data_IF_406069435628
#
_entry.id   IF_406069435628
#
_cell.length_a   1.000
_cell.length_b   1.000
_cell.length_c   1.000
_cell.angle_alpha   90.00
_cell.angle_beta   90.00
_cell.angle_gamma   90.00
#
_symmetry.space_group_name_H-M   'P 1'
#
loop_
_entity.id
_entity.type
_entity.pdbx_description
1 polymer ?
#
# COMPACT_ATOMS: atom_id res chain seq x y z
N UNK A 1 17.21 26.77 7.60
CA UNK A 1 17.50 26.01 7.87
C UNK A 1 18.76 25.53 7.85
N UNK A 2 19.45 24.76 8.93
CA UNK A 2 20.85 24.75 9.46
C UNK A 2 21.74 24.04 8.55
N UNK A 3 22.94 23.86 8.08
CA UNK A 3 23.87 22.52 7.47
C UNK A 3 23.40 21.19 8.36
N UNK A 4 23.42 21.39 9.39
CA UNK A 4 23.50 20.06 10.18
C UNK A 4 22.02 18.98 10.03
N UNK A 5 21.10 19.61 9.51
CA UNK A 5 20.00 19.01 9.10
C UNK A 5 20.13 18.14 7.59
N UNK A 6 20.85 18.94 6.67
CA UNK A 6 20.88 18.35 5.88
C UNK A 6 22.22 16.88 5.34
N UNK A 7 22.95 16.93 6.91
CA UNK A 7 23.71 15.97 6.84
C UNK A 7 23.48 14.77 7.29
N UNK A 8 22.32 14.97 8.40
CA UNK A 8 21.45 13.92 9.50
C UNK A 8 20.68 13.26 8.10
N UNK A 9 19.96 13.48 7.51
CA UNK A 9 19.19 12.93 6.48
C UNK A 9 20.26 12.37 5.46
N UNK A 10 21.58 12.44 4.81
CA UNK A 10 22.31 12.18 4.02
C UNK A 10 22.88 10.98 4.58
N UNK A 11 23.09 10.76 5.86
CA UNK A 11 24.10 9.35 6.58
C UNK A 11 22.90 8.32 7.17
N UNK A 12 21.57 9.11 6.96
CA UNK A 12 20.16 8.24 7.22
C UNK A 12 19.75 7.09 5.53
N UNK A 13 20.02 7.98 4.45
CA UNK A 13 20.20 7.55 3.23
C UNK A 13 21.36 6.78 2.78
N UNK A 14 22.47 7.25 2.97
CA UNK A 14 23.62 6.05 2.93
C UNK A 14 23.68 4.33 3.67
N UNK A 15 23.61 4.50 4.90
CA UNK A 15 23.27 3.58 5.46
C UNK A 15 22.01 2.33 5.27
N UNK A 16 21.25 2.87 4.72
CA UNK A 16 20.39 2.23 4.15
C UNK A 16 20.81 1.43 3.10
N UNK A 17 21.42 1.95 1.74
CA UNK A 17 21.90 1.99 1.16
C UNK A 17 23.25 0.84 1.05
N UNK A 18 24.31 0.72 1.62
CA UNK A 18 24.99 0.18 2.38
C UNK A 18 25.23 -1.56 3.18
N UNK A 19 23.66 -1.21 4.16
CA UNK A 19 23.02 -2.35 4.35
C UNK A 19 22.38 -3.29 3.24
N UNK A 20 21.92 -2.23 2.40
CA UNK A 20 20.99 -3.31 1.48
C UNK A 20 21.73 -4.30 -0.03
N UNK A 21 23.20 -3.87 0.17
CA UNK A 21 23.88 -4.52 -0.04
C UNK A 21 24.14 -5.90 0.44
N UNK A 22 24.33 -5.89 2.39
CA UNK A 22 24.73 -7.48 2.51
C UNK A 22 23.91 -8.31 2.21
N UNK A 23 22.45 -7.97 2.43
CA UNK A 23 21.24 -9.30 2.40
C UNK A 23 20.55 -9.39 0.85
N UNK A 24 21.36 -9.34 -0.10
CA UNK A 24 21.37 -9.74 -1.34
C UNK A 24 21.69 -11.16 -1.23
N UNK A 25 20.71 -12.53 -1.60
CA UNK A 25 20.91 -13.58 -2.08
C UNK A 25 21.53 -13.28 -3.13
N UNK A 26 23.01 -13.97 -3.51
CA UNK A 26 23.85 -13.54 -4.52
C UNK A 26 23.67 -13.88 -6.10
N UNK A 27 22.20 -14.05 -6.07
CA UNK A 27 21.65 -14.24 -8.06
C UNK A 27 20.74 -13.53 -8.26
N UNK A 28 20.63 -12.03 -8.06
CA UNK A 28 19.57 -11.23 -8.40
C UNK A 28 20.13 -9.82 -8.34
N UNK A 29 21.43 -9.44 -9.95
CA UNK A 29 21.77 -8.37 -9.74
C UNK A 29 21.73 -8.57 -11.71
N UNK A 30 20.44 -8.12 -11.89
CA UNK A 30 20.61 -6.96 -13.17
C UNK A 30 19.89 -5.67 -12.62
N UNK A 31 20.74 -4.52 -13.61
CA UNK A 31 20.49 -3.28 -12.91
C UNK A 31 19.43 -2.70 -13.78
N UNK A 32 18.44 -2.12 -12.52
CA UNK A 32 17.24 -1.16 -12.90
C UNK A 32 17.67 0.22 -12.12
N UNK A 33 17.97 1.82 -13.17
CA UNK A 33 18.51 3.14 -12.54
C UNK A 33 17.41 3.59 -12.64
N UNK A 34 16.85 3.91 -11.70
CA UNK A 34 15.49 4.29 -11.23
C UNK A 34 15.76 6.26 -11.21
N UNK A 35 15.53 6.74 -12.20
CA UNK A 35 15.57 8.36 -11.88
C UNK A 35 14.41 8.92 -10.88
N UNK A 36 15.51 9.01 -9.87
CA UNK A 36 14.78 9.83 -8.69
C UNK A 36 13.87 11.53 -9.04
N UNK A 37 12.55 11.17 -9.12
CA UNK A 37 11.59 12.81 -9.28
C UNK A 37 12.12 13.38 -7.76
N UNK A 38 12.63 14.97 -8.07
CA UNK A 38 12.57 15.36 -6.83
C UNK A 38 11.77 15.84 -6.18
N UNK A 39 11.63 15.49 -4.65
CA UNK A 39 10.74 16.32 -3.47
C UNK A 39 10.26 17.63 -3.82
N UNK A 40 8.62 17.53 -3.70
CA UNK A 40 8.24 18.77 -3.47
C UNK A 40 8.08 19.27 -2.16
N UNK A 41 8.25 20.57 -1.88
CA UNK A 41 8.50 21.20 -0.05
C UNK A 41 7.24 21.60 0.04
N UNK A 42 6.33 21.17 1.25
CA UNK A 42 5.49 22.03 1.78
C UNK A 42 5.35 23.25 1.94
N UNK A 43 4.25 24.12 1.48
CA UNK A 43 4.15 25.19 1.49
C UNK A 43 2.91 25.57 2.27
N UNK A 44 2.84 25.72 4.16
CA UNK A 44 2.03 25.99 4.63
C UNK A 44 1.75 27.68 4.61
N UNK A 45 0.29 27.34 4.02
CA UNK A 45 -0.79 28.85 4.05
C UNK A 45 -1.40 29.27 5.44
N UNK A 46 -0.74 29.68 6.55
CA UNK A 46 -2.20 30.19 7.06
C UNK A 46 -3.15 30.83 7.00
N UNK A 47 -4.51 30.47 7.10
CA UNK A 47 -5.27 31.43 7.41
C UNK A 47 -6.26 30.88 8.66
N UNK A 48 -6.43 31.23 9.17
CA UNK A 48 -7.47 31.40 10.69
C UNK A 48 -8.44 31.53 10.44
N UNK A 49 -9.81 31.42 11.17
CA UNK A 49 -10.99 31.45 11.09
C UNK A 49 -11.45 30.59 12.47
N UNK A 50 -11.68 31.55 13.56
CA UNK A 50 -12.18 31.00 14.87
C UNK A 50 -13.82 30.88 14.35
N UNK A 51 -14.40 29.20 14.66
CA UNK A 51 -15.72 29.00 14.77
C UNK A 51 -15.95 28.56 15.74
N UNK A 52 -16.24 28.55 17.15
CA UNK A 52 -16.93 28.09 18.47
C UNK A 52 -18.61 27.50 18.03
N UNK A 53 -18.30 26.45 17.93
CA UNK A 53 -19.70 25.46 17.94
C UNK A 53 -19.32 24.57 19.05
N UNK A 54 -20.15 24.69 20.36
CA UNK A 54 -20.53 23.44 20.63
C UNK A 54 -21.36 22.37 20.56
N UNK A 55 -21.05 21.50 19.76
CA UNK A 55 -22.09 20.11 19.42
C UNK A 55 -21.57 19.13 20.27
N UNK A 56 -22.96 18.48 21.24
CA UNK A 56 -22.77 17.58 22.46
C UNK A 56 -22.83 16.39 20.88
N UNK A 57 -21.92 15.54 21.48
CA UNK A 57 -21.44 14.07 20.58
C UNK A 57 -21.82 13.00 20.72
N UNK A 58 -23.07 12.75 20.78
CA UNK A 58 -24.09 11.31 20.90
C UNK A 58 -24.74 10.62 19.16
N UNK A 59 -23.65 10.50 18.03
CA UNK A 59 -24.56 9.79 17.12
C UNK A 59 -23.55 8.86 17.00
N UNK A 60 -22.95 7.68 16.74
CA UNK A 60 -22.73 6.68 15.90
C UNK A 60 -22.90 7.00 14.76
N UNK A 61 -22.00 7.11 13.79
CA UNK A 61 -21.92 7.35 12.44
C UNK A 61 -21.67 5.97 11.90
N UNK A 62 -22.02 4.89 11.09
CA UNK A 62 -22.18 4.00 10.20
C UNK A 62 -21.50 4.15 9.24
N UNK A 63 -19.99 4.01 8.82
CA UNK A 63 -19.46 4.61 7.42
C UNK A 63 -20.05 3.78 6.54
N UNK A 64 -20.85 3.41 6.12
CA UNK A 64 -21.13 2.24 4.82
C UNK A 64 -20.31 2.46 3.65
N UNK A 65 -19.14 1.45 3.45
CA UNK A 65 -18.41 1.55 1.91
C UNK A 65 -19.64 1.83 0.99
N UNK A 66 -19.80 2.21 -0.29
CA UNK A 66 -21.09 3.05 -0.89
C UNK A 66 -20.60 2.03 -2.01
N UNK A 67 -20.92 1.16 -2.35
CA UNK A 67 -21.04 0.57 -3.60
C UNK A 67 -20.73 1.03 -5.17
N UNK A 68 -20.17 1.98 -5.87
CA UNK A 68 -20.40 2.70 -7.05
C UNK A 68 -20.68 1.19 -8.07
N UNK A 69 -21.91 1.39 -8.56
CA UNK A 69 -21.80 0.58 -9.71
C UNK A 69 -21.75 1.48 -11.07
N UNK A 70 -20.34 1.08 -11.50
CA UNK A 70 -20.09 1.77 -13.25
C UNK A 70 -20.72 1.14 -14.54
N UNK A 71 -21.22 1.63 -15.26
CA UNK A 71 -21.01 1.38 -16.66
C UNK A 71 -20.10 1.20 -17.83
N UNK A 72 -19.49 0.27 -18.16
CA UNK A 72 -18.38 -0.17 -18.49
C UNK A 72 -18.87 -0.09 -20.29
N UNK A 73 -18.50 0.46 -21.10
CA UNK A 73 -18.42 0.29 -22.87
C UNK A 73 -16.87 -0.58 -22.95
N UNK A 74 -17.44 -1.68 -23.28
CA UNK A 74 -15.96 -2.36 -23.93
C UNK A 74 -15.32 -2.01 -25.13
N UNK A 75 -14.28 -1.29 -24.99
CA UNK A 75 -13.50 -0.73 -26.08
C UNK A 75 -12.52 -2.17 -26.88
N UNK A 76 -12.66 -2.58 -27.72
CA UNK A 76 -11.64 -3.44 -28.42
C UNK A 76 -10.11 -3.28 -28.51
N UNK A 77 -9.54 -3.25 -27.21
CA UNK A 77 -8.10 -2.91 -27.51
C UNK A 77 -7.42 -4.70 -27.80
N UNK A 78 -6.23 -4.23 -28.76
CA UNK A 78 -5.18 -4.95 -28.87
C UNK A 78 -4.71 -5.38 -27.61
N UNK A 79 -4.32 -6.42 -27.31
CA UNK A 79 -3.24 -6.75 -25.84
C UNK A 79 -2.04 -5.46 -25.60
N UNK A 80 -2.98 -4.70 -24.61
CA UNK A 80 -2.22 -3.94 -24.38
C UNK A 80 -1.43 -4.17 -23.37
N UNK A 81 0.59 -4.38 -23.26
CA UNK A 81 0.96 -4.96 -22.07
C UNK A 81 1.40 -4.03 -21.24
N UNK A 82 1.59 -2.59 -22.05
CA UNK A 82 1.98 -1.98 -21.17
C UNK A 82 1.29 -0.45 -20.90
N UNK A 83 1.05 -0.23 -19.67
CA UNK A 83 -0.41 1.28 -19.52
C UNK A 83 0.78 2.30 -18.39
N UNK A 84 0.89 3.14 -18.97
CA UNK A 84 1.32 4.39 -18.84
C UNK A 84 0.74 5.82 -18.53
N UNK A 85 -0.43 5.97 -17.60
CA UNK A 85 -1.41 7.04 -17.80
C UNK A 85 -1.48 8.10 -16.58
N UNK A 86 -1.22 9.76 -16.68
CA UNK A 86 -1.24 10.29 -15.90
C UNK A 86 -3.25 11.25 -16.10
N UNK A 87 -3.39 11.74 -14.96
CA UNK A 87 -4.77 12.11 -14.90
C UNK A 87 -4.35 13.35 -14.06
N UNK A 88 -5.47 14.47 -14.49
CA UNK A 88 -5.40 15.59 -13.52
C UNK A 88 -6.81 16.49 -13.80
N UNK A 89 -7.69 16.57 -12.77
CA UNK A 89 -8.72 16.99 -13.00
C UNK A 89 -10.43 16.70 -11.54
N UNK A 90 -11.22 16.86 -12.14
CA UNK A 90 -12.56 16.31 -11.50
C UNK A 90 -13.21 15.08 -11.52
N UNK A 91 -14.18 14.86 -10.71
CA UNK A 91 -14.62 13.40 -10.57
C UNK A 91 -14.00 12.41 -10.62
N UNK A 92 -14.05 11.38 -11.80
CA UNK A 92 -13.50 9.86 -11.27
C UNK A 92 -12.95 9.39 -12.28
N UNK A 93 -11.65 8.69 -11.92
CA UNK A 93 -11.12 7.85 -12.95
C UNK A 93 -10.68 6.35 -12.48
N UNK A 94 -10.60 5.68 -13.63
CA UNK A 94 -10.70 4.13 -13.40
C UNK A 94 -10.13 3.43 -14.16
N UNK A 95 -9.35 2.20 -14.20
CA UNK A 95 -8.38 1.12 -14.89
C UNK A 95 -8.27 -0.17 -14.21
N UNK A 96 -9.11 -0.87 -15.29
CA UNK A 96 -9.16 -2.18 -15.32
C UNK A 96 -7.35 -2.53 -16.49
N UNK A 97 -6.86 -3.51 -15.81
CA UNK A 97 -6.20 -4.19 -16.65
C UNK A 97 -5.76 -5.84 -16.23
N UNK A 98 -6.13 -6.47 -17.56
CA UNK A 98 -6.13 -7.77 -17.05
C UNK A 98 -4.56 -8.51 -18.00
N UNK A 99 -4.05 -8.98 -17.82
CA UNK A 99 -3.14 -10.04 -18.29
C UNK A 99 -2.97 -11.25 -18.70
N UNK A 100 -3.69 -12.01 -18.56
CA UNK A 100 -4.41 -13.60 -18.05
C UNK A 100 -3.74 -13.97 -17.12
N UNK A 101 -2.25 -13.39 -16.72
CA UNK A 101 -2.01 -13.90 -15.60
C UNK A 101 -1.75 -13.23 -14.00
N UNK A 102 -1.98 -12.29 -14.00
CA UNK A 102 -2.72 -10.70 -13.05
C UNK A 102 -3.53 -10.36 -13.73
N UNK A 103 -4.31 -9.34 -12.73
CA UNK A 103 -5.33 -9.22 -12.90
C UNK A 103 -5.08 -7.08 -11.68
N UNK A 104 -5.28 -6.24 -12.18
CA UNK A 104 -5.12 -5.46 -11.25
C UNK A 104 -6.36 -3.82 -11.34
N UNK A 105 -6.99 -3.35 -10.78
CA UNK A 105 -8.26 -2.94 -10.61
C UNK A 105 -7.87 -1.42 -9.60
N UNK A 106 -7.81 -0.41 -10.53
CA UNK A 106 -7.64 1.26 -10.14
C UNK A 106 -8.94 2.21 -10.03
N UNK A 107 -9.20 2.91 -8.78
CA UNK A 107 -10.35 3.43 -8.77
C UNK A 107 -10.05 4.62 -8.40
N UNK A 108 -10.06 6.03 -8.55
CA UNK A 108 -10.03 6.84 -7.87
C UNK A 108 -11.04 8.12 -7.99
N UNK A 109 -11.63 9.05 -6.95
CA UNK A 109 -12.55 10.16 -7.43
C UNK A 109 -13.10 10.93 -6.25
N UNK A 110 -12.81 12.25 -6.56
CA UNK A 110 -12.89 13.80 -5.81
C UNK A 110 -13.46 14.83 -6.30
N UNK A 111 -13.20 15.82 -5.43
CA UNK A 111 -13.40 17.23 -6.05
C UNK A 111 -12.10 17.48 -7.12
N UNK A 112 -10.87 16.85 -6.23
CA UNK A 112 -9.76 17.14 -7.64
C UNK A 112 -9.27 15.84 -7.26
N UNK A 113 -8.65 15.30 -8.47
CA UNK A 113 -7.81 14.24 -8.39
C UNK A 113 -6.84 14.36 -9.52
N UNK A 114 -5.45 14.38 -8.72
CA UNK A 114 -4.14 13.66 -9.42
C UNK A 114 -3.58 12.84 -9.93
N UNK A 115 -2.89 12.30 -10.67
CA UNK A 115 -1.98 10.79 -10.09
C UNK A 115 -1.46 10.47 -11.29
N UNK A 116 -0.41 9.24 -11.25
CA UNK A 116 -0.08 8.58 -12.23
C UNK A 116 0.00 6.80 -11.56
N UNK A 117 -0.54 6.21 -13.20
CA UNK A 117 -0.73 4.83 -12.79
C UNK A 117 -0.11 4.23 -13.77
N UNK A 118 0.69 3.13 -13.93
CA UNK A 118 2.20 2.25 -14.85
C UNK A 118 1.76 0.95 -14.34
N UNK A 119 1.43 0.13 -15.09
CA UNK A 119 1.31 -1.22 -15.70
C UNK A 119 2.16 -1.62 -16.38
N UNK A 120 2.86 -2.48 -16.45
CA UNK A 120 3.38 -3.55 -17.46
C UNK A 120 3.16 -5.17 -17.31
N UNK A 121 3.22 -5.90 -18.04
CA UNK A 121 3.08 -7.53 -18.48
C UNK A 121 4.45 -7.75 -19.31
N UNK A 122 4.94 -8.07 -18.22
CA UNK A 122 6.85 -8.94 -19.04
C UNK A 122 6.61 -10.42 -19.55
N UNK A 123 6.90 -10.36 -21.09
CA UNK A 123 6.74 -11.67 -22.13
C UNK A 123 8.43 -11.98 -21.63
N UNK A 124 8.60 -12.18 -20.02
CA UNK A 124 9.91 -13.29 -19.75
C UNK A 124 9.66 -14.12 -19.53
N UNK A 125 8.68 -14.77 -19.19
CA UNK A 125 8.55 -16.26 -18.53
C UNK A 125 9.81 -16.93 -18.16
N UNK A 126 9.92 -16.40 -16.81
CA UNK A 126 11.11 -16.61 -16.07
C UNK A 126 11.03 -18.36 -16.11
N UNK A 127 11.84 -18.70 -16.04
CA UNK A 127 12.34 -20.46 -15.83
C UNK A 127 10.87 -21.12 -16.91
N UNK A 128 10.46 -20.93 -17.60
CA UNK A 128 9.62 -21.37 -18.49
C UNK A 128 8.63 -21.93 -18.75
N UNK A 129 8.11 -21.22 -17.46
CA UNK A 129 6.81 -21.92 -16.34
C UNK A 129 5.71 -21.48 -16.98
N UNK A 130 5.72 -20.89 -17.95
CA UNK A 130 4.52 -20.15 -18.58
C UNK A 130 3.45 -18.98 -17.76
N UNK A 131 4.23 -18.52 -17.00
CA UNK A 131 3.64 -17.47 -15.69
C UNK A 131 4.84 -16.11 -16.64
N UNK A 132 4.19 -15.44 -16.67
CA UNK A 132 4.91 -13.78 -17.26
C UNK A 132 5.02 -12.67 -15.53
N UNK A 133 6.11 -12.12 -15.47
CA UNK A 133 6.04 -11.23 -14.78
C UNK A 133 4.81 -9.73 -14.89
N UNK A 134 4.31 -9.39 -13.67
CA UNK A 134 3.41 -8.21 -14.07
C UNK A 134 4.01 -7.14 -13.06
N UNK A 135 4.39 -6.04 -13.05
CA UNK A 135 4.11 -4.81 -12.26
C UNK A 135 3.77 -3.54 -12.65
N UNK A 136 2.34 -3.35 -11.45
CA UNK A 136 2.07 -2.00 -11.18
C UNK A 136 2.52 -1.26 -10.23
N UNK A 137 2.44 0.13 -10.75
CA UNK A 137 2.62 1.24 -9.24
C UNK A 137 1.68 2.29 -9.67
N UNK A 138 1.22 3.01 -8.69
CA UNK A 138 0.56 4.12 -8.77
C UNK A 138 1.02 5.25 -8.41
N UNK A 139 0.78 6.50 -7.79
CA UNK A 139 1.13 7.66 -6.98
C UNK A 139 -0.51 8.58 -7.37
N UNK A 140 -1.51 8.35 -6.39
CA UNK A 140 -2.45 9.29 -6.84
C UNK A 140 -2.74 10.19 -5.35
N UNK A 141 -3.47 10.87 -5.53
CA UNK A 141 -4.12 12.36 -4.86
C UNK A 141 -5.16 12.24 -5.20
N UNK A 142 -6.22 13.08 -4.22
CA UNK A 142 -7.46 13.27 -3.88
C UNK A 142 -7.85 14.39 -2.78
N UNK A 143 -8.80 15.07 -3.77
CA UNK A 143 -9.25 16.23 -2.45
C UNK A 143 -10.73 15.70 -2.22
N UNK A 144 -11.01 15.33 -0.80
CA UNK A 144 -12.66 15.23 -0.51
C UNK A 144 -12.97 13.82 -1.28
N UNK A 145 -12.06 12.82 -1.16
CA UNK A 145 -12.55 11.41 -2.16
C UNK A 145 -12.01 10.57 -1.78
N UNK A 146 -11.54 9.54 -2.46
CA UNK A 146 -11.20 8.16 -2.57
C UNK A 146 -9.86 7.92 -3.08
N UNK A 147 -9.00 6.62 -3.13
CA UNK A 147 -8.52 6.09 -3.87
C UNK A 147 -8.40 4.25 -3.09
N UNK A 148 -8.53 3.59 -4.54
CA UNK A 148 -8.34 2.33 -4.81
C UNK A 148 -7.27 1.22 -5.41
N UNK A 149 -7.02 0.56 -5.00
CA UNK A 149 -5.98 -0.30 -5.85
C UNK A 149 -5.73 -2.02 -5.37
N UNK A 150 -5.99 -2.27 -6.22
CA UNK A 150 -5.86 -3.89 -6.09
C UNK A 150 -4.90 -4.86 -7.37
N UNK A 151 -4.30 -5.80 -6.71
CA UNK A 151 -3.49 -6.81 -8.10
C UNK A 151 -4.16 -8.00 -7.32
N UNK A 152 -4.46 -8.79 -8.61
CA UNK A 152 -4.46 -10.21 -8.33
C UNK A 152 -3.64 -11.20 -9.23
N UNK A 153 -3.17 -11.84 -8.49
CA UNK A 153 -2.49 -13.15 -9.27
C UNK A 153 -3.17 -14.34 -9.63
N UNK A 154 -3.34 -14.37 -10.89
CA UNK A 154 -4.25 -14.89 -11.65
C UNK A 154 -3.79 -16.49 -12.07
N UNK A 155 -2.22 -16.75 -12.03
CA UNK A 155 -1.62 -18.05 -12.39
C UNK A 155 -0.34 -17.79 -11.58
N UNK A 156 0.08 -19.74 -11.56
CA UNK A 156 1.06 -19.76 -10.37
C UNK A 156 1.61 -21.50 -10.85
N UNK A 157 2.50 -21.80 -10.95
CA UNK A 157 3.52 -22.84 -10.35
C UNK A 157 3.28 -23.34 -9.71
N UNK A 158 2.29 -24.57 -9.41
CA UNK A 158 2.30 -25.60 -8.09
C UNK A 158 2.97 -25.66 -7.18
N UNK A 159 4.27 -25.78 -7.42
CA UNK A 159 5.29 -25.77 -6.53
C UNK A 159 5.49 -24.45 -5.59
N UNK A 160 5.21 -22.83 -5.65
CA UNK A 160 5.17 -21.83 -5.11
C UNK A 160 3.86 -21.07 -4.68
N UNK A 161 2.93 -22.27 -4.29
CA UNK A 161 2.03 -21.52 -3.59
C UNK A 161 0.50 -21.89 -4.57
N UNK A 162 -0.58 -21.35 -4.59
CA UNK A 162 -1.73 -21.68 -5.29
C UNK A 162 -1.63 -20.71 -6.36
N UNK A 163 -2.34 -19.93 -6.90
CA UNK A 163 -2.78 -18.88 -7.45
C UNK A 163 -4.24 -18.16 -6.51
N UNK A 164 -4.65 -17.24 -6.97
CA UNK A 164 -5.54 -16.47 -5.47
C UNK A 164 -4.52 -15.27 -4.65
N UNK A 165 -3.43 -15.29 -5.11
CA UNK A 165 -3.05 -14.32 -3.86
C UNK A 165 -3.88 -12.90 -4.62
N UNK A 166 -3.85 -12.00 -3.75
CA UNK A 166 -3.91 -10.91 -3.75
C UNK A 166 -3.72 -9.54 -2.89
N UNK A 167 -3.94 -8.43 -3.00
CA UNK A 167 -3.73 -7.47 -2.51
C UNK A 167 -4.68 -5.94 -2.70
N UNK A 168 -5.21 -5.52 -1.46
CA UNK A 168 -6.22 -4.13 -2.04
C UNK A 168 -5.63 -3.36 -1.19
N UNK A 169 -5.95 -2.10 -1.57
CA UNK A 169 -5.76 -1.01 -0.96
C UNK A 169 -6.54 0.19 -0.95
N UNK A 170 -6.78 1.07 -0.05
CA UNK A 170 -7.96 2.00 0.28
C UNK A 170 -7.72 3.04 0.87
N UNK A 171 -7.54 4.14 0.60
CA UNK A 171 -7.87 5.48 1.26
C UNK A 171 -8.87 6.64 1.16
N UNK A 172 -8.92 7.25 1.53
CA UNK A 172 -10.29 8.35 1.35
C UNK A 172 -10.17 9.49 2.86
N UNK A 173 -10.45 10.50 2.62
CA UNK A 173 -10.58 12.02 3.53
C UNK A 173 -11.45 12.81 2.91
N UNK A 174 -12.14 13.24 3.79
CA UNK A 174 -12.95 15.00 3.65
C UNK A 174 -11.92 16.02 3.28
N UNK A 175 -11.10 15.68 3.32
CA UNK A 175 -10.31 17.40 3.12
C UNK A 175 -9.13 16.56 1.84
N UNK A 176 -7.86 15.52 2.09
CA UNK A 176 -7.23 15.39 0.93
C UNK A 176 -6.41 13.87 1.15
N UNK A 177 -6.28 12.67 0.88
CA UNK A 177 -5.38 11.89 0.51
C UNK A 177 -4.91 11.21 -0.31
N UNK A 178 -3.83 10.88 -0.25
CA UNK A 178 -2.80 10.26 -1.32
C UNK A 178 -1.86 8.71 -0.91
N UNK A 179 -2.21 8.17 -1.80
CA UNK A 179 -1.50 6.65 -1.98
C UNK A 179 -0.44 6.05 -2.91
N UNK A 180 0.75 5.83 -3.03
CA UNK A 180 1.84 5.73 -3.19
C UNK A 180 2.01 4.41 -2.89
N UNK A 181 2.12 3.11 -4.27
CA UNK A 181 2.08 1.75 -4.06
C UNK A 181 2.58 1.01 -5.17
N UNK A 182 3.39 -0.26 -5.08
CA UNK A 182 3.90 -0.72 -6.04
C UNK A 182 3.44 -2.26 -5.48
N UNK A 183 2.90 -3.00 -6.79
CA UNK A 183 2.67 -4.30 -6.34
C UNK A 183 3.21 -5.05 -7.41
N UNK A 184 4.32 -6.45 -7.29
CA UNK A 184 4.66 -7.25 -8.57
C UNK A 184 3.72 -8.35 -8.17
N UNK A 185 3.70 -9.24 -9.86
CA UNK A 185 3.35 -10.75 -8.84
C UNK A 185 4.31 -11.57 -10.38
N UNK A 186 3.96 -12.66 -10.35
CA UNK A 186 5.39 -13.61 -11.03
C UNK A 186 4.60 -14.91 -10.96
N UNK A 187 5.49 -16.54 -11.86
CA UNK A 187 5.10 -17.43 -10.97
C UNK A 187 5.37 -18.05 -9.57
N UNK A 188 5.91 -17.36 -8.84
CA UNK A 188 6.27 -17.82 -7.37
C UNK A 188 5.62 -16.67 -6.39
N UNK A 189 5.18 -15.30 -6.57
CA UNK A 189 5.09 -14.95 -5.39
C UNK A 189 4.17 -13.48 -6.25
N UNK A 190 3.38 -12.92 -5.16
CA UNK A 190 2.76 -11.60 -5.29
C UNK A 190 3.34 -10.66 -3.88
N UNK A 191 4.01 -9.53 -4.20
CA UNK A 191 5.09 -8.89 -3.63
C UNK A 191 4.74 -7.40 -3.80
N UNK A 192 4.08 -6.95 -2.91
CA UNK A 192 3.87 -5.64 -3.21
C UNK A 192 5.41 -4.71 -2.38
N UNK A 193 6.66 -4.46 -2.98
CA UNK A 193 7.66 -4.11 -2.44
C UNK A 193 7.67 -2.30 -2.58
N UNK A 194 8.04 -1.85 -1.70
CA UNK A 194 8.15 -0.34 -1.94
C UNK A 194 9.74 -0.10 -1.68
N UNK A 195 10.22 -1.05 -1.32
CA UNK A 195 11.57 -0.82 -1.44
C UNK A 195 12.53 -0.19 -2.37
N UNK A 196 13.12 1.29 -2.45
CA UNK A 196 13.84 1.42 -3.74
C UNK A 196 12.56 2.02 -4.53
N UNK A 197 11.37 2.16 -4.36
CA UNK A 197 10.41 2.81 -5.17
C UNK A 197 9.93 3.93 -4.29
N UNK A 198 9.20 3.87 -3.22
CA UNK A 198 9.15 5.04 -2.03
C UNK A 198 9.40 4.96 -0.62
N UNK A 199 10.49 5.29 0.05
CA UNK A 199 10.49 4.72 1.13
C UNK A 199 9.28 4.90 2.65
N UNK A 200 8.61 6.26 2.19
CA UNK A 200 7.46 6.15 3.36
C UNK A 200 6.30 6.79 2.85
N UNK A 201 5.69 7.14 3.77
CA UNK A 201 4.42 7.86 3.35
C UNK A 201 3.30 7.32 2.25
N UNK A 202 3.26 6.00 2.12
CA UNK A 202 2.69 5.34 1.01
C UNK A 202 0.86 5.18 1.91
N UNK A 203 0.35 5.94 2.75
CA UNK A 203 -1.33 6.40 3.02
C UNK A 203 -1.10 7.26 3.70
N UNK A 204 -1.41 8.71 2.90
CA UNK A 204 -1.51 9.97 3.61
C UNK A 204 -2.76 10.41 4.14
N UNK A 205 -3.41 11.38 4.74
CA UNK A 205 -4.68 11.45 4.87
C UNK A 205 -5.05 13.22 5.71
N UNK A 206 -5.66 13.78 5.35
CA UNK A 206 -5.91 15.08 6.35
C UNK A 206 -7.71 14.80 5.95
N UNK A 207 -8.41 15.35 7.56
CA UNK A 207 -9.75 15.37 7.54
C UNK A 207 -10.39 14.18 8.35
N UNK A 208 -11.35 14.01 7.71
CA UNK A 208 -11.78 12.93 8.51
C UNK A 208 -11.93 11.54 7.44
N UNK A 209 -10.87 10.15 8.03
CA UNK A 209 -10.27 9.66 6.84
C UNK A 209 -10.61 8.25 7.58
N UNK A 210 -10.38 7.23 6.17
CA UNK A 210 -10.15 6.11 6.10
C UNK A 210 -9.17 5.44 5.63
N UNK A 211 -8.49 4.31 5.79
CA UNK A 211 -7.48 3.66 5.01
C UNK A 211 -7.40 1.99 5.52
N UNK A 212 -7.47 1.49 4.35
CA UNK A 212 -7.96 0.13 4.71
C UNK A 212 -6.48 -1.09 3.89
N UNK A 213 -5.64 -1.95 3.99
CA UNK A 213 -4.95 -2.39 3.63
C UNK A 213 -4.83 -3.94 3.68
N UNK A 214 -4.96 -4.86 2.35
CA UNK A 214 -5.02 -6.48 3.39
C UNK A 214 -4.42 -6.72 2.16
N UNK A 215 -3.85 -8.53 2.27
CA UNK A 215 -3.47 -9.62 1.70
C UNK A 215 -4.15 -10.73 2.12
N UNK A 216 -4.04 -11.31 1.01
CA UNK A 216 -4.31 -12.91 1.11
C UNK A 216 -3.83 -13.70 0.14
N UNK A 217 -3.34 -14.87 0.97
CA UNK A 217 -2.22 -16.01 0.25
C UNK A 217 -3.41 -17.56 0.90
N UNK A 218 -4.12 -17.53 -0.14
CA UNK A 218 -4.99 -18.82 0.32
C UNK A 218 -6.12 -18.78 1.56
N UNK A 219 -5.48 -19.14 2.43
CA UNK A 219 -6.58 -19.14 3.62
C UNK A 219 -5.92 -18.11 4.61
N UNK A 220 -4.79 -17.72 4.50
CA UNK A 220 -3.83 -17.16 5.01
C UNK A 220 -4.29 -15.46 4.53
N UNK A 221 -4.18 -14.58 5.74
CA UNK A 221 -4.84 -13.14 5.25
C UNK A 221 -4.08 -11.99 6.43
N UNK A 222 -3.71 -10.79 5.76
CA UNK A 222 -3.13 -9.73 6.82
C UNK A 222 -3.63 -9.25 6.29
N UNK A 223 -4.23 -7.76 7.59
CA UNK A 223 -4.67 -6.51 7.16
C UNK A 223 -4.59 -5.30 8.33
N UNK A 224 -4.44 -4.13 8.04
CA UNK A 224 -4.60 -3.01 8.32
C UNK A 224 -6.07 -2.08 8.65
N UNK A 225 -6.54 -1.35 9.42
CA UNK A 225 -7.69 -0.89 9.36
C UNK A 225 -7.27 0.56 10.61
N UNK A 226 -7.40 1.96 9.52
CA UNK A 226 -6.99 2.51 10.04
C UNK A 226 -8.34 3.89 10.11
N UNK A 227 -8.97 4.18 11.02
CA UNK A 227 -10.05 5.79 10.37
C UNK A 227 -9.44 6.87 11.59
N UNK A 228 -10.33 8.26 11.47
CA UNK A 228 -9.71 9.00 12.44
C UNK A 228 -10.76 10.46 11.99
N UNK A 229 -10.24 11.18 12.79
CA UNK A 229 -10.05 12.68 12.25
C UNK A 229 -9.26 13.15 12.53
N UNK A 230 -8.18 14.40 11.57
CA UNK A 230 -6.74 14.52 11.94
C UNK A 230 -5.89 14.57 11.14
N UNK A 231 -4.55 13.89 11.13
CA UNK A 231 -3.97 13.35 9.67
C UNK A 231 -3.75 12.11 10.20
N UNK A 232 -3.19 11.11 9.11
CA UNK A 232 -2.35 10.04 9.06
C UNK A 232 -1.58 10.08 8.19
N UNK A 233 -0.58 9.30 8.71
CA UNK A 233 0.63 9.09 7.58
C UNK A 233 1.03 7.15 8.26
N UNK A 234 0.64 6.68 7.21
CA UNK A 234 0.69 5.03 7.35
C UNK A 234 2.41 4.50 6.26
N UNK A 235 3.80 4.26 7.01
CA UNK A 235 4.68 3.62 6.10
C UNK A 235 4.42 2.34 6.43
N UNK A 236 3.84 1.66 4.90
CA UNK A 236 3.83 0.00 4.77
C UNK A 236 4.89 -0.33 3.79
N UNK A 237 5.57 -0.96 3.95
CA UNK A 237 6.88 -0.94 3.22
C UNK A 237 6.82 -1.88 2.59
N UNK A 238 5.90 -3.04 2.69
CA UNK A 238 6.10 -4.67 1.56
C UNK A 238 5.73 -5.35 2.24
N UNK A 239 4.43 -6.03 1.31
CA UNK A 239 4.04 -6.82 1.09
C UNK A 239 4.65 -8.32 1.12
N UNK A 240 4.96 -8.88 0.92
CA UNK A 240 5.56 -10.70 0.44
C UNK A 240 4.43 -11.81 0.48
N UNK A 241 3.90 -12.29 -0.52
CA UNK A 241 3.44 -13.53 -0.65
C UNK A 241 4.25 -15.09 -1.04
N UNK A 242 4.37 -15.88 -0.39
CA UNK A 242 5.37 -16.77 -0.96
C UNK A 242 4.27 -18.45 -0.43
N UNK A 243 4.72 -18.84 -1.23
CA UNK A 243 4.09 -20.62 -1.25
C UNK A 243 2.64 -20.39 -0.30
N UNK A 244 2.58 -20.51 0.77
CA UNK A 244 1.41 -20.31 1.71
C UNK A 244 1.40 -19.15 3.28
N UNK A 245 3.40 -18.67 3.07
CA UNK A 245 3.03 -17.47 4.43
C UNK A 245 3.09 -16.23 3.56
N UNK A 246 3.10 -15.15 4.53
CA UNK A 246 2.51 -13.91 4.68
C UNK A 246 3.63 -13.25 5.24
N UNK A 247 4.61 -12.07 4.71
CA UNK A 247 4.93 -11.15 5.40
C UNK A 247 4.61 -9.55 4.90
N UNK A 248 3.86 -9.02 6.20
CA UNK A 248 3.31 -7.84 6.55
C UNK A 248 3.71 -6.92 6.67
N UNK A 249 3.71 -5.85 5.89
CA UNK A 249 5.03 -4.33 6.53
C UNK A 249 6.43 -4.65 6.74
N UNK A 250 6.69 -6.12 5.99
CA UNK A 250 8.02 -6.36 6.23
C UNK A 250 8.72 -6.31 4.67
N UNK A 251 9.43 -5.00 5.03
CA UNK A 251 10.64 -4.62 3.44
C UNK A 251 11.54 -5.90 3.17
N UNK A 252 11.32 -6.25 1.78
CA UNK A 252 12.19 -7.21 1.32
C UNK A 252 13.70 -7.66 1.69
N UNK A 253 13.87 -8.34 2.44
CA UNK A 253 14.73 -8.83 3.38
C UNK A 253 15.00 -8.93 4.99
N UNK A 254 15.63 -7.67 5.45
CA UNK A 254 15.42 -7.79 7.27
C UNK A 254 15.30 -5.83 7.60
N UNK A 255 14.78 -5.39 6.36
CA UNK A 255 14.02 -4.06 6.96
C UNK A 255 12.59 -4.03 7.08
N UNK A 256 12.67 -3.60 8.11
CA UNK A 256 11.15 -2.76 9.13
C UNK A 256 10.71 -1.71 8.82
N UNK A 257 9.64 -0.72 8.73
CA UNK A 257 9.75 0.54 8.60
C UNK A 257 8.45 0.25 8.09
N UNK A 258 7.43 -0.54 9.20
CA UNK A 258 5.91 -0.55 8.99
C UNK A 258 5.14 0.48 10.00
N UNK A 259 4.86 1.65 9.50
CA UNK A 259 5.20 2.73 10.34
C UNK A 259 3.86 3.25 10.88
N UNK A 260 2.75 3.56 11.73
CA UNK A 260 1.69 4.69 11.87
C UNK A 260 1.68 5.53 12.81
N UNK A 261 1.53 6.70 11.88
CA UNK A 261 1.41 7.90 12.88
C UNK A 261 0.00 8.60 12.13
N UNK A 262 -0.67 8.83 13.50
CA UNK A 262 -2.28 9.37 13.80
C UNK A 262 -2.33 10.62 14.34
N UNK A 263 -2.52 11.78 14.15
CA UNK A 263 -3.15 12.95 15.10
C UNK A 263 -4.28 13.03 15.05
N UNK A 264 -4.95 13.73 16.33
CA UNK A 264 -6.11 13.89 16.64
C UNK A 264 -6.72 12.55 17.11
N UNK A 265 -8.13 11.98 16.73
CA UNK A 265 -8.82 10.80 17.31
C UNK A 265 -9.23 9.93 16.30
N UNK A 266 -9.42 8.79 16.81
CA UNK A 266 -9.47 7.52 15.97
C UNK A 266 -8.89 6.27 16.30
N UNK A 267 -9.14 5.36 15.71
CA UNK A 267 -8.61 3.60 15.53
C UNK A 267 -7.75 3.41 14.79
N UNK A 268 -7.11 2.81 15.17
CA UNK A 268 -5.76 1.60 15.01
C UNK A 268 -6.37 0.13 14.65
N UNK A 269 -6.42 -0.66 13.54
CA UNK A 269 -6.82 -2.19 13.71
C UNK A 269 -6.00 -2.96 13.01
N UNK A 270 -5.12 -3.78 13.59
CA UNK A 270 -4.35 -4.75 12.77
C UNK A 270 -4.82 -6.42 13.28
N UNK A 271 -4.91 -6.99 11.80
CA UNK A 271 -5.22 -8.47 11.72
C UNK A 271 -4.59 -9.13 10.83
N UNK A 272 -4.41 -10.63 11.23
CA UNK A 272 -4.27 -11.23 10.83
C UNK A 272 -5.15 -13.09 10.93
N UNK A 273 -4.97 -14.07 10.06
CA UNK A 273 -5.32 -14.77 10.23
C UNK A 273 -4.48 -16.21 9.57
N UNK A 274 -3.58 -16.95 9.67
CA UNK A 274 -2.42 -18.05 10.10
C UNK A 274 -2.71 -19.71 10.39
N UNK A 275 -2.95 -20.47 8.94
CA UNK A 275 -3.15 -21.78 9.33
C UNK A 275 -1.91 -22.25 10.13
N UNK A 276 -0.77 -21.84 10.17
CA UNK A 276 0.74 -22.71 10.76
C UNK A 276 1.14 -22.19 11.71
N UNK A 277 1.24 -21.21 11.64
CA UNK A 277 1.95 -19.88 12.61
C UNK A 277 1.93 -18.51 12.41
N UNK A 278 2.57 -17.96 13.63
CA UNK A 278 2.58 -16.58 13.35
C UNK A 278 3.24 -16.14 14.43
N UNK A 279 4.13 -14.65 13.87
CA UNK A 279 5.45 -13.82 14.70
C UNK A 279 5.10 -12.76 14.33
N UNK A 280 5.35 -11.78 15.35
CA UNK A 280 5.37 -10.66 15.48
C UNK A 280 5.42 -9.89 16.93
N UNK A 281 7.17 -9.44 16.70
CA UNK A 281 8.16 -8.59 17.71
C UNK A 281 8.43 -10.02 18.09
N UNK A 282 8.62 -10.37 19.19
CA UNK A 282 8.82 -11.16 20.50
C UNK A 282 7.61 -12.14 20.47
N UNK A 283 6.42 -12.46 20.05
CA UNK A 283 5.24 -12.96 20.21
C UNK A 283 5.82 -14.26 19.08
N UNK A 284 5.24 -14.98 19.35
CA UNK A 284 4.99 -16.55 18.41
C UNK A 284 4.39 -17.41 18.43
N UNK A 285 3.27 -17.98 17.87
CA UNK A 285 2.19 -18.72 17.77
C UNK A 285 2.65 -19.49 17.16
N UNK A 286 2.21 -21.10 17.10
CA UNK A 286 2.10 -22.46 16.48
C UNK A 286 0.52 -23.13 16.26
N UNK A 287 0.52 -23.49 15.14
CA UNK A 287 -1.44 -23.59 14.76
C UNK A 287 -1.99 -22.91 14.20
N UNK A 288 -2.85 -23.02 13.77
CA UNK A 288 -4.13 -22.32 13.50
C UNK A 288 -3.91 -20.71 14.26
N UNK A 289 -3.96 -19.74 14.16
CA UNK A 289 -4.16 -18.37 14.77
C UNK A 289 -4.98 -17.44 14.27
N UNK A 290 -5.94 -16.56 14.98
CA UNK A 290 -6.42 -15.58 14.95
C UNK A 290 -5.39 -14.23 15.34
N UNK A 291 -5.31 -13.28 15.16
CA UNK A 291 -4.59 -12.13 15.96
C UNK A 291 -5.36 -11.12 15.24
N UNK A 292 -5.77 -10.38 16.01
CA UNK A 292 -6.28 -8.90 15.99
C UNK A 292 -6.04 -8.11 17.20
N UNK A 293 -6.29 -6.92 16.87
CA UNK A 293 -5.75 -5.81 17.77
C UNK A 293 -6.35 -4.62 17.26
N UNK A 294 -6.84 -3.92 18.57
CA UNK A 294 -7.47 -2.94 18.28
C UNK A 294 -7.17 -1.69 18.88
N UNK A 295 -6.71 -0.07 18.90
CA UNK A 295 -6.44 0.68 19.64
C UNK A 295 -7.22 2.21 19.01
N UNK A 296 -8.09 2.18 20.45
CA UNK A 296 -8.81 3.74 20.68
C UNK A 296 -8.43 4.61 21.23
N UNK A 297 -7.88 5.93 20.15
CA UNK A 297 -7.20 6.95 20.62
C UNK A 297 -7.55 8.21 20.55
N UNK A 298 -7.95 9.43 21.70
CA UNK A 298 -8.20 10.44 21.57
C UNK A 298 -7.61 12.15 21.35
N UNK A 299 -6.45 11.48 21.56
CA UNK A 299 -5.33 12.77 20.88
C UNK A 299 -4.46 12.47 20.71
N UNK A 300 -3.85 11.32 19.46
CA UNK A 300 -2.80 10.56 18.84
C UNK A 300 -2.32 9.29 18.81
N UNK A 301 -1.74 8.84 17.57
CA UNK A 301 -1.44 7.38 18.33
C UNK A 301 0.25 7.15 17.03
N UNK A 302 0.57 6.70 17.60
CA UNK A 302 2.00 5.93 17.09
C UNK A 302 2.27 4.70 17.51
N UNK A 303 2.83 4.05 16.23
CA UNK A 303 3.41 2.69 16.59
C UNK A 303 4.35 2.54 15.54
N UNK A 304 5.56 2.21 15.82
CA UNK A 304 6.79 2.15 14.82
C UNK A 304 7.00 0.72 14.94
N UNK A 305 6.82 0.09 14.16
CA UNK A 305 7.21 -1.67 13.68
C UNK A 305 5.65 -2.15 13.79
N UNK A 306 4.85 -1.85 13.14
CA UNK A 306 3.84 -3.43 12.93
C UNK A 306 3.75 -4.31 12.20
N UNK A 307 5.08 -4.28 11.73
CA UNK A 307 5.41 -5.82 10.92
C UNK A 307 5.13 -7.28 11.43
N UNK A 308 4.69 -7.95 10.53
CA UNK A 308 4.38 -9.33 11.39
C UNK A 308 4.28 -10.57 10.21
N UNK A 309 4.65 -11.83 10.29
CA UNK A 309 4.64 -12.47 9.24
C UNK A 309 3.51 -13.99 10.09
N UNK A 310 3.13 -15.19 9.32
CA UNK A 310 2.70 -16.24 9.33
C UNK A 310 2.66 -17.30 7.88
N UNK A 311 2.24 -18.27 7.91
CA UNK A 311 1.87 -19.24 7.08
C UNK A 311 0.66 -19.97 7.83
#
# INVERSE_FOLDING_TARGET
MTNRDALIAGVRTTRALDEAAKCRRPERVKTELYRSVPGRAKALGETGLKQKGNIDMRSRVLIIPLLAIMLFAPIAVFAVTELDVDWDGAGGFSVDFDTGDAYMGFSTGGAYIEGHLYANDYDDNPYSYGVDTFLTNVDAYVENGYIQYGVDRLDSTGMYGPADQSTFSYIGASDWASMTFQTRTNFADLDSSNYGFQANDHFLAEGVYGAYHEVLNGANIAWFDASGIGTLDIDHMTDDTWTTAIQFGKGCGCYTNADVTQDGSGTFVLGAHYENSFTMGGMTASGPVDYHQSILFGDGFSWSDYSFSGN
#
